data_IF_110307025516
#
_entry.id   IF_110307025516
#
_cell.length_a   1.000
_cell.length_b   1.000
_cell.length_c   1.000
_cell.angle_alpha   90.00
_cell.angle_beta   90.00
_cell.angle_gamma   90.00
#
_symmetry.space_group_name_H-M   'P 1'
#
loop_
_entity.id
_entity.type
_entity.pdbx_description
1 polymer ?
#
# COMPACT_ATOMS: atom_id res chain seq x y z
N UNK A 1 31.49 4.02 4.14
CA UNK A 1 31.85 2.75 4.54
C UNK A 1 30.72 2.46 5.34
N UNK A 2 30.69 2.59 6.87
CA UNK A 2 29.49 2.19 7.51
C UNK A 2 28.70 2.77 7.86
N UNK A 3 28.28 4.20 7.09
CA UNK A 3 27.21 4.49 6.90
C UNK A 3 26.41 4.62 5.95
N UNK A 4 27.13 3.73 4.95
CA UNK A 4 26.01 3.52 3.44
C UNK A 4 25.49 2.07 3.69
N UNK A 5 26.34 1.28 4.84
CA UNK A 5 25.34 -0.06 5.47
C UNK A 5 24.57 0.05 5.88
N UNK A 6 24.48 1.32 7.08
CA UNK A 6 23.25 1.54 8.15
C UNK A 6 22.28 2.08 7.14
N UNK A 7 22.62 3.13 6.28
CA UNK A 7 21.66 3.80 5.49
C UNK A 7 21.24 2.35 4.41
N UNK A 8 21.70 1.44 4.06
CA UNK A 8 21.24 0.24 3.36
C UNK A 8 19.94 -0.36 3.98
N UNK A 9 20.34 -0.22 5.10
CA UNK A 9 19.85 -1.68 5.94
C UNK A 9 18.57 -0.90 6.55
N UNK A 10 18.94 0.59 6.74
CA UNK A 10 17.61 1.28 7.18
C UNK A 10 16.64 1.39 6.42
N UNK A 11 16.84 1.59 4.92
CA UNK A 11 15.49 1.74 3.95
C UNK A 11 15.00 0.56 3.62
N UNK A 12 15.91 -0.69 3.90
CA UNK A 12 15.63 -2.07 3.19
C UNK A 12 14.61 -2.73 4.33
N UNK A 13 15.38 -2.25 5.46
CA UNK A 13 14.05 -2.49 6.82
C UNK A 13 12.80 -1.79 6.70
N UNK A 14 12.84 -0.54 6.17
CA UNK A 14 11.36 0.13 6.05
C UNK A 14 10.74 -0.17 4.61
N UNK A 15 11.24 -0.93 3.66
CA UNK A 15 10.37 -1.24 2.56
C UNK A 15 10.25 -2.52 2.55
N UNK A 16 10.57 -3.66 3.52
CA UNK A 16 10.54 -4.90 3.87
C UNK A 16 8.61 -4.62 4.14
N UNK A 17 9.20 -3.52 5.99
CA UNK A 17 8.15 -3.47 6.42
C UNK A 17 6.74 -2.85 5.44
N UNK A 18 6.54 -2.02 5.09
CA UNK A 18 6.00 -1.26 4.19
C UNK A 18 4.80 -2.79 3.19
N UNK A 19 6.07 -3.87 2.53
CA UNK A 19 5.61 -4.56 1.81
C UNK A 19 4.93 -5.56 2.57
N UNK A 20 6.00 -6.58 3.71
CA UNK A 20 5.04 -7.36 4.94
C UNK A 20 3.77 -6.59 5.37
N UNK A 21 3.73 -5.70 6.17
CA UNK A 21 2.20 -4.93 6.07
C UNK A 21 1.24 -5.15 5.07
N UNK A 22 1.27 -4.42 3.89
CA UNK A 22 0.77 -4.76 2.73
C UNK A 22 0.25 -6.03 2.67
N UNK A 23 0.73 -7.21 1.98
CA UNK A 23 0.79 -8.35 2.44
C UNK A 23 -0.27 -8.89 3.60
N UNK A 24 0.07 -8.82 4.43
CA UNK A 24 -0.24 -8.73 5.87
C UNK A 24 -1.83 -8.48 5.68
N UNK A 25 -2.50 -7.48 5.63
CA UNK A 25 -3.93 -6.98 4.98
C UNK A 25 -4.40 -8.03 4.26
N UNK A 26 -4.13 -7.58 2.63
CA UNK A 26 -3.95 -8.18 1.75
C UNK A 26 -4.93 -9.78 2.28
N UNK A 27 -3.87 -10.71 2.53
CA UNK A 27 -4.01 -11.97 3.22
C UNK A 27 -5.09 -12.00 3.97
N UNK A 28 -5.51 -11.09 5.03
CA UNK A 28 -6.14 -11.55 6.18
C UNK A 28 -7.32 -10.51 5.68
N UNK A 29 -7.95 -9.41 5.14
CA UNK A 29 -9.38 -9.84 4.03
C UNK A 29 -9.95 -10.73 3.07
N UNK A 30 -8.90 -11.35 2.32
CA UNK A 30 -9.12 -12.48 1.17
C UNK A 30 -8.89 -14.08 1.94
N UNK A 31 -8.95 -13.90 3.33
CA UNK A 31 -9.27 -15.40 3.97
C UNK A 31 -9.58 -16.39 3.88
N UNK A 32 -10.62 -16.08 3.41
CA UNK A 32 -11.58 -17.08 2.79
C UNK A 32 -11.47 -18.29 1.74
N UNK A 33 -10.23 -17.32 1.05
CA UNK A 33 -9.78 -18.03 0.29
C UNK A 33 -8.56 -19.15 0.04
N UNK A 34 -8.10 -18.72 1.40
CA UNK A 34 -6.60 -19.57 2.00
C UNK A 34 -7.33 -21.40 2.09
N UNK A 35 -8.25 -21.20 2.48
CA UNK A 35 -8.84 -22.97 1.64
C UNK A 35 -8.51 -23.75 0.05
N UNK A 36 -8.94 -22.34 -0.31
CA UNK A 36 -9.53 -22.59 -1.98
C UNK A 36 -7.79 -22.84 -2.51
N UNK A 37 -7.22 -21.96 -1.92
CA UNK A 37 -5.56 -22.29 -2.48
C UNK A 37 -4.67 -22.95 -2.14
N UNK A 38 -4.57 -23.94 -0.64
CA UNK A 38 -4.37 -24.85 -0.72
C UNK A 38 -4.46 -26.07 -1.46
N UNK A 39 -6.10 -26.30 -2.38
CA UNK A 39 -6.62 -27.49 -2.68
C UNK A 39 -6.64 -27.00 -4.09
N UNK A 40 -6.54 -25.87 -5.04
CA UNK A 40 -6.26 -25.49 -6.35
C UNK A 40 -4.78 -25.90 -6.99
N UNK A 41 -5.39 -26.09 -8.45
CA UNK A 41 -3.82 -26.38 -9.40
C UNK A 41 -3.27 -24.81 -8.85
N UNK A 42 -1.67 -24.63 -9.41
CA UNK A 42 -0.88 -23.70 -9.72
C UNK A 42 -1.18 -22.58 -10.20
N UNK A 43 -2.37 -23.20 -12.04
CA UNK A 43 -2.70 -22.23 -12.41
C UNK A 43 -3.98 -21.57 -11.67
N UNK A 44 -4.71 -22.07 -10.96
CA UNK A 44 -6.11 -21.36 -10.49
C UNK A 44 -5.33 -20.74 -9.10
N UNK A 45 -4.53 -20.89 -8.21
CA UNK A 45 -3.77 -20.50 -7.46
C UNK A 45 -3.38 -19.36 -7.92
N UNK A 46 -3.00 -18.97 -8.97
CA UNK A 46 -2.26 -17.69 -9.75
C UNK A 46 -3.52 -16.74 -10.11
N UNK A 47 -4.32 -17.14 -10.92
CA UNK A 47 -5.61 -16.24 -11.17
C UNK A 47 -6.05 -16.07 -10.04
N UNK A 48 -6.64 -16.78 -8.65
CA UNK A 48 -7.14 -16.00 -7.73
C UNK A 48 -6.26 -15.05 -7.27
N UNK A 49 -4.97 -15.24 -6.95
CA UNK A 49 -3.86 -14.36 -6.56
C UNK A 49 -4.11 -13.40 -7.04
N UNK A 50 -3.93 -12.90 -8.65
CA UNK A 50 -4.24 -11.69 -9.57
C UNK A 50 -5.43 -10.99 -9.20
N UNK A 51 -6.49 -11.78 -9.31
CA UNK A 51 -8.39 -11.36 -9.23
C UNK A 51 -7.97 -10.69 -7.91
N UNK A 52 -7.46 -11.69 -6.74
CA UNK A 52 -7.75 -10.90 -5.58
C UNK A 52 -6.40 -9.44 -5.71
N UNK A 53 -5.57 -9.57 -5.88
CA UNK A 53 -4.37 -8.37 -6.18
C UNK A 53 -4.87 -6.79 -6.48
N UNK A 54 -5.86 -7.14 -7.99
CA UNK A 54 -6.51 -6.22 -7.96
C UNK A 54 -7.96 -5.24 -7.55
N UNK A 55 -8.82 -6.43 -7.30
CA UNK A 55 -9.56 -6.30 -6.06
C UNK A 55 -9.22 -5.38 -4.80
N UNK A 56 -8.08 -5.38 -4.65
CA UNK A 56 -7.43 -4.90 -3.01
C UNK A 56 -6.99 -3.76 -3.62
N UNK A 57 -6.42 -3.35 -4.85
CA UNK A 57 -6.13 -1.72 -4.64
C UNK A 57 -7.45 -1.59 -5.12
N UNK A 58 -8.08 -1.53 -6.15
CA UNK A 58 -9.49 -1.29 -6.14
C UNK A 58 -10.08 -0.71 -4.49
N UNK A 59 -10.37 -1.47 -3.50
CA UNK A 59 -10.76 -1.53 -2.31
C UNK A 59 -9.96 -0.07 -1.75
N UNK A 60 -8.91 -0.06 -1.96
CA UNK A 60 -8.08 1.27 -1.11
C UNK A 60 -8.48 2.09 -1.98
N UNK A 61 -8.43 2.12 -3.64
CA UNK A 61 -8.88 3.17 -3.90
C UNK A 61 -10.36 4.10 -4.23
N UNK A 62 -11.74 3.32 -3.08
CA UNK A 62 -12.55 3.66 -3.00
C UNK A 62 -12.29 4.07 -1.56
N UNK A 63 -11.58 2.96 -0.73
CA UNK A 63 -11.79 3.84 0.60
C UNK A 63 -10.83 4.95 0.92
N UNK A 64 -9.93 5.61 -0.23
CA UNK A 64 -9.16 7.18 -0.27
C UNK A 64 -10.13 7.80 -0.89
N UNK A 65 -11.09 7.73 -1.90
CA UNK A 65 -12.30 8.51 -2.20
C UNK A 65 -13.19 8.84 -1.17
N UNK A 66 -13.83 7.75 -0.43
CA UNK A 66 -14.68 7.74 0.66
C UNK A 66 -14.11 8.65 1.62
N UNK A 67 -12.83 8.75 2.11
CA UNK A 67 -11.98 8.98 3.18
C UNK A 67 -11.85 10.60 2.80
N UNK A 68 -11.39 10.88 1.37
CA UNK A 68 -11.44 12.30 0.88
C UNK A 68 -13.02 12.48 1.00
N UNK A 69 -14.08 12.29 0.71
CA UNK A 69 -15.29 12.60 0.91
C UNK A 69 -15.80 13.15 1.86
N UNK A 70 -15.19 12.49 3.04
CA UNK A 70 -15.59 12.61 4.23
C UNK A 70 -14.62 14.06 4.58
N UNK A 71 -15.16 14.94 5.26
CA UNK A 71 -14.61 15.91 5.55
C UNK A 71 -14.15 15.80 6.69
N UNK A 72 -13.13 15.17 6.99
CA UNK A 72 -11.87 15.16 8.39
C UNK A 72 -10.84 16.28 8.48
N UNK A 73 -11.18 17.26 9.68
CA UNK A 73 -10.45 18.26 9.57
C UNK A 73 -8.78 17.76 9.24
N UNK A 74 -8.33 18.76 8.78
CA UNK A 74 -6.84 18.78 8.21
C UNK A 74 -6.26 18.50 9.77
N UNK A 75 -5.22 17.22 9.73
CA UNK A 75 -4.41 16.99 10.89
C UNK A 75 -3.65 18.13 11.66
N UNK A 76 -3.41 19.52 11.18
CA UNK A 76 -3.44 20.91 11.18
C UNK A 76 -4.19 21.44 12.36
N UNK A 77 -5.69 20.90 12.29
CA UNK A 77 -6.88 21.60 12.81
C UNK A 77 -6.88 21.01 13.71
N UNK A 78 -6.18 19.71 13.71
CA UNK A 78 -6.59 19.06 15.69
C UNK A 78 -5.98 20.06 16.53
N UNK A 79 -6.37 20.08 17.92
CA UNK A 79 -5.78 20.08 18.52
C UNK A 79 -4.28 19.88 19.31
N UNK A 80 -3.20 20.53 19.96
CA UNK A 80 -1.75 19.96 20.18
C UNK A 80 -1.69 18.43 21.05
N UNK A 81 -2.49 18.16 21.70
CA UNK A 81 -2.96 17.11 22.59
C UNK A 81 -3.39 16.16 21.75
N UNK A 82 -4.33 16.11 20.97
CA UNK A 82 -4.49 14.97 19.92
C UNK A 82 -3.99 14.30 18.67
N UNK A 83 -2.41 14.65 18.74
CA UNK A 83 -1.70 14.28 17.69
C UNK A 83 -1.31 13.24 18.66
N UNK A 84 -1.54 11.92 17.87
CA UNK A 84 -0.71 10.49 18.55
C UNK A 84 0.74 10.34 17.56
N UNK A 85 1.98 10.14 17.55
CA UNK A 85 3.27 10.27 16.84
C UNK A 85 3.05 9.23 15.80
N UNK A 86 2.69 9.85 15.15
CA UNK A 86 2.94 9.11 13.21
C UNK A 86 1.51 9.70 12.64
N UNK A 87 0.59 10.07 13.41
CA UNK A 87 -0.60 10.30 13.03
C UNK A 87 -0.89 11.73 11.30
N UNK A 88 0.28 12.62 11.90
CA UNK A 88 0.40 13.87 10.81
C UNK A 88 1.62 13.25 9.90
N UNK A 89 1.72 12.94 8.39
CA UNK A 89 2.51 13.05 7.50
C UNK A 89 2.15 14.16 7.23
N UNK A 90 3.68 14.79 7.36
CA UNK A 90 3.73 16.08 6.80
C UNK A 90 3.83 16.15 5.33
N UNK A 91 3.83 17.01 4.46
CA UNK A 91 3.75 17.17 3.32
C UNK A 91 4.90 16.80 2.80
N UNK A 92 6.17 17.30 3.82
CA UNK A 92 7.38 16.53 3.70
C UNK A 92 7.91 15.43 4.22
N UNK A 93 7.02 15.20 4.19
CA UNK A 93 7.22 13.31 4.71
C UNK A 93 6.25 12.27 3.94
N UNK A 94 5.26 12.48 2.61
CA UNK A 94 4.89 12.07 1.75
C UNK A 94 5.68 12.32 0.85
N UNK A 95 5.61 10.90 0.54
CA UNK A 95 6.38 10.39 -0.63
C UNK A 95 8.05 10.24 -0.22
N UNK A 96 8.70 9.99 1.16
CA UNK A 96 9.55 9.67 1.11
C UNK A 96 10.50 8.45 0.80
N UNK A 97 9.47 7.54 1.02
CA UNK A 97 9.67 6.12 -0.12
C UNK A 97 9.34 6.14 -1.51
N UNK A 98 7.95 6.38 -1.32
CA UNK A 98 7.70 6.48 -3.06
C UNK A 98 7.54 7.56 -3.13
N UNK A 99 8.66 7.88 -4.01
CA UNK A 99 8.99 9.45 -4.55
C UNK A 99 7.72 9.41 -5.79
N UNK A 100 7.73 10.92 -6.27
CA UNK A 100 6.99 11.40 -7.18
C UNK A 100 7.50 10.50 -8.82
N UNK A 101 8.60 9.48 -9.03
CA UNK A 101 9.11 9.22 -10.19
C UNK A 101 8.32 7.44 -9.22
N UNK A 102 8.08 6.94 -8.72
CA UNK A 102 7.13 5.51 -8.10
C UNK A 102 6.10 5.79 -8.21
N UNK A 103 5.45 7.25 -7.86
CA UNK A 103 4.06 7.29 -8.42
C UNK A 103 3.66 7.45 -9.77
N UNK A 104 4.55 8.15 -10.52
CA UNK A 104 4.43 8.11 -12.10
C UNK A 104 4.40 6.55 -12.98
N UNK A 105 5.10 6.12 -12.10
CA UNK A 105 5.68 4.61 -12.66
C UNK A 105 4.41 3.81 -12.38
N UNK A 106 3.83 3.56 -11.51
CA UNK A 106 2.63 3.30 -10.71
C UNK A 106 1.86 3.84 -11.98
N UNK A 107 1.70 4.73 -12.07
CA UNK A 107 0.26 5.32 -12.63
C UNK A 107 0.78 5.33 -13.89
N UNK A 108 1.68 4.98 -14.85
CA UNK A 108 2.13 4.40 -16.18
C UNK A 108 1.87 2.77 -16.00
N UNK A 109 2.03 1.81 -15.40
CA UNK A 109 1.79 0.88 -15.69
C UNK A 109 0.09 0.54 -15.28
N UNK A 110 -0.21 0.87 -14.19
CA UNK A 110 -2.03 1.22 -13.91
C UNK A 110 -2.55 1.78 -15.66
N UNK A 111 -2.29 2.76 -16.11
CA UNK A 111 -2.84 3.00 -17.76
C UNK A 111 -2.48 2.01 -18.54
N UNK A 112 -1.49 1.36 -18.20
CA UNK A 112 -0.70 0.01 -19.83
C UNK A 112 -2.03 -0.98 -18.94
N UNK A 113 -2.26 -1.54 -17.92
CA UNK A 113 -3.08 -2.51 -18.22
C UNK A 113 -4.10 -2.20 -18.45
N UNK A 114 -5.16 -1.00 -18.23
CA UNK A 114 -6.27 -0.75 -18.48
C UNK A 114 -6.76 -0.17 -20.38
N UNK A 115 -5.31 -0.38 -20.68
CA UNK A 115 -5.69 0.10 -22.34
C UNK A 115 -5.23 -1.69 -23.34
N UNK A 116 -4.78 -2.18 -22.55
CA UNK A 116 -4.56 -4.03 -23.08
C UNK A 116 -5.57 -5.18 -22.43
N UNK A 117 -6.10 -5.14 -22.02
CA UNK A 117 -7.42 -5.98 -21.23
C UNK A 117 -8.41 -5.48 -21.76
#
# INVERSE_FOLDING_TARGET
>A
MPQDEVHYNHVHSCSRMVVERAFGVWKNTFRLFQVTLLHGTPEEMTLLIEATLVLHNWMIDEKEAALEAITIPSPSEYEDWMHIGGDVIYDSEKNQIDGVEAVITRDHIKAYITNYT
#
